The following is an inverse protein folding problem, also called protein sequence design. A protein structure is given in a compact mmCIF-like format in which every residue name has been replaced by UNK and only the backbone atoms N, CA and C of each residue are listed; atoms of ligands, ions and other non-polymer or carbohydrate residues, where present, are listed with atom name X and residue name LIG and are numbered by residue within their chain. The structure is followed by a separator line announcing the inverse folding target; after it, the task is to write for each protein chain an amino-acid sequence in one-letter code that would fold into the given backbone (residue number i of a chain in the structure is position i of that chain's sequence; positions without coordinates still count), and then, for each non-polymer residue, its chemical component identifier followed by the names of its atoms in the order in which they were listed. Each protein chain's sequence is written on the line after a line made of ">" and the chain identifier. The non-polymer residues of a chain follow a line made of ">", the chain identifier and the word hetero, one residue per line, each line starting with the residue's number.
data_IF_609785671408
#
_entry.id   IF_609785671408
#
_cell.length_a   1.000
_cell.length_b   1.000
_cell.length_c   1.000
_cell.angle_alpha   90.00
_cell.angle_beta   90.00
_cell.angle_gamma   90.00
#
_symmetry.space_group_name_H-M   'P 1'
#
loop_
_entity.id
_entity.type
_entity.pdbx_description
1 polymer ?
#
# COMPACT_ATOMS: atom_id res chain seq x y z
N UNK A 1 -16.21 5.47 23.35
CA UNK A 1 -16.56 4.50 22.39
C UNK A 1 -15.27 3.42 21.94
N UNK A 2 -15.41 2.34 22.64
CA UNK A 2 -14.10 1.11 21.79
C UNK A 2 -14.56 0.24 20.61
N UNK A 3 -14.02 0.84 19.26
CA UNK A 3 -14.61 -0.13 18.50
C UNK A 3 -14.64 -1.54 18.33
N UNK A 4 -14.97 -2.43 18.88
CA UNK A 4 -14.40 -3.80 18.82
C UNK A 4 -14.22 -4.31 17.68
N UNK A 5 -12.71 -3.99 17.54
CA UNK A 5 -11.93 -4.56 16.30
C UNK A 5 -12.14 -6.83 16.49
N UNK A 6 -12.85 -6.73 15.23
CA UNK A 6 -13.28 -8.01 15.19
C UNK A 6 -12.08 -8.43 14.16
N UNK A 7 -10.63 -8.96 14.74
CA UNK A 7 -9.77 -9.68 13.92
C UNK A 7 -9.57 -10.41 13.29
N UNK A 8 -10.71 -11.26 12.89
CA UNK A 8 -11.59 -12.36 11.89
C UNK A 8 -10.92 -11.34 10.70
N UNK A 9 -12.22 -10.31 10.78
CA UNK A 9 -12.93 -9.14 9.83
C UNK A 9 -11.56 -8.56 8.84
N UNK A 10 -10.82 -8.18 9.73
CA UNK A 10 -9.77 -6.94 9.11
C UNK A 10 -8.70 -8.31 8.11
N UNK A 11 -8.59 -9.47 9.08
CA UNK A 11 -7.64 -10.93 8.59
C UNK A 11 -8.38 -10.94 7.05
N UNK A 12 -9.54 -11.54 6.93
CA UNK A 12 -10.72 -11.67 5.62
C UNK A 12 -10.23 -10.66 4.58
N UNK A 13 -10.58 -9.73 4.88
CA UNK A 13 -10.25 -8.65 3.72
C UNK A 13 -8.82 -8.25 3.39
N UNK A 14 -7.72 -8.55 4.33
CA UNK A 14 -5.95 -8.93 4.14
C UNK A 14 -5.84 -10.02 3.26
N UNK A 15 -6.35 -11.13 3.58
CA UNK A 15 -6.46 -12.32 2.55
C UNK A 15 -7.31 -12.55 1.39
N UNK A 16 -8.20 -11.63 0.86
CA UNK A 16 -8.89 -11.14 -0.24
C UNK A 16 -8.13 -10.07 -1.57
N UNK A 17 -7.55 -9.19 -0.27
CA UNK A 17 -6.23 -8.35 -0.84
C UNK A 17 -5.20 -9.27 -1.05
N UNK A 18 -4.87 -9.98 -0.72
CA UNK A 18 -3.54 -10.62 -1.46
C UNK A 18 -4.18 -11.37 -2.32
N UNK A 19 -5.08 -12.02 -2.39
CA UNK A 19 -5.74 -12.95 -3.48
C UNK A 19 -6.30 -11.83 -4.95
N UNK A 20 -6.55 -10.61 -4.40
CA UNK A 20 -6.77 -10.24 -5.85
C UNK A 20 -5.60 -9.80 -6.69
N UNK A 21 -4.61 -9.46 -5.63
CA UNK A 21 -3.34 -9.24 -5.95
C UNK A 21 -2.42 -9.75 -6.67
N UNK A 22 -2.19 -11.70 -6.08
CA UNK A 22 -2.24 -12.32 -7.11
C UNK A 22 -2.98 -12.83 -8.12
N UNK A 23 -3.68 -11.98 -8.23
CA UNK A 23 -4.43 -12.50 -9.49
C UNK A 23 -4.60 -11.33 -10.56
N UNK A 24 -3.55 -10.32 -9.94
CA UNK A 24 -3.35 -9.09 -10.59
C UNK A 24 -4.24 -7.80 -10.76
N UNK A 25 -5.94 -8.20 -10.27
CA UNK A 25 -6.53 -7.17 -10.02
C UNK A 25 -6.66 -5.95 -9.14
N UNK A 26 -5.54 -5.50 -9.25
CA UNK A 26 -4.87 -4.25 -8.28
C UNK A 26 -5.80 -3.11 -7.24
N UNK A 27 -6.49 -2.74 -8.41
CA UNK A 27 -7.82 -1.85 -7.65
C UNK A 27 -8.55 -2.64 -7.10
N UNK A 28 -8.92 -3.69 -7.09
CA UNK A 28 -9.97 -4.65 -6.30
C UNK A 28 -9.16 -4.91 -4.68
N UNK A 29 -7.62 -5.50 -5.19
CA UNK A 29 -6.46 -5.31 -3.97
C UNK A 29 -7.04 -4.21 -2.79
N UNK A 30 -6.10 -2.92 -3.58
CA UNK A 30 -6.06 -1.96 -3.13
C UNK A 30 -7.74 -1.45 -2.04
N UNK A 31 -8.87 -2.05 -2.54
CA UNK A 31 -9.88 -2.06 -1.82
C UNK A 31 -10.01 -2.87 -0.36
N UNK A 32 -10.16 -3.87 -0.84
CA UNK A 32 -9.85 -4.99 0.04
C UNK A 32 -8.90 -4.47 1.56
N UNK A 33 -7.95 -4.20 1.44
CA UNK A 33 -6.49 -4.05 2.26
C UNK A 33 -6.73 -2.72 2.83
N UNK A 34 -7.83 -1.70 2.11
CA UNK A 34 -8.00 -0.31 2.62
C UNK A 34 -9.07 -0.85 3.87
N UNK A 35 -9.84 -1.59 3.39
CA UNK A 35 -11.10 -1.87 4.56
C UNK A 35 -10.16 -2.73 5.50
N UNK A 36 -9.31 -3.57 5.54
CA UNK A 36 -8.29 -4.40 6.73
C UNK A 36 -7.74 -3.17 7.32
N UNK A 37 -7.04 -2.31 6.61
CA UNK A 37 -6.36 -1.25 7.47
C UNK A 37 -7.57 -0.58 8.23
N UNK A 38 -8.54 -0.10 7.45
CA UNK A 38 -9.44 0.71 8.51
C UNK A 38 -9.93 -0.26 9.71
N UNK A 39 -10.10 -1.66 9.42
CA UNK A 39 -10.60 -2.08 10.91
C UNK A 39 -9.34 -2.90 11.91
N UNK A 40 -8.11 -3.18 11.33
CA UNK A 40 -7.22 -3.03 11.93
C UNK A 40 -5.89 -2.18 11.70
N UNK A 41 -5.60 -0.99 12.29
CA UNK A 41 -4.59 0.28 11.71
C UNK A 41 -3.14 -0.01 11.92
N UNK A 42 -2.55 -1.47 12.88
CA UNK A 42 -1.67 -2.07 13.57
C UNK A 42 -1.52 -2.92 12.77
N UNK A 43 -1.75 -3.84 11.65
CA UNK A 43 -1.09 -5.11 11.02
C UNK A 43 -0.08 -4.31 10.30
N UNK A 44 0.86 -4.47 10.74
CA UNK A 44 1.86 -4.20 9.75
C UNK A 44 1.66 -4.67 8.56
N UNK A 45 1.47 -5.39 8.51
CA UNK A 45 1.76 -6.66 7.22
C UNK A 45 0.84 -6.48 5.64
N UNK A 46 -0.61 -6.17 6.52
CA UNK A 46 -1.62 -5.27 5.84
C UNK A 46 -1.02 -4.22 5.19
N UNK A 47 -0.97 -3.49 6.33
CA UNK A 47 -0.80 -2.09 5.58
C UNK A 47 1.23 -1.91 4.42
N UNK A 48 2.10 -2.94 4.97
CA UNK A 48 3.33 -3.31 3.73
C UNK A 48 2.33 -2.91 2.63
N UNK A 49 1.50 -4.76 2.53
CA UNK A 49 1.06 -4.82 1.19
C UNK A 49 0.60 -3.70 0.73
N UNK A 50 -0.77 -2.81 1.43
CA UNK A 50 -1.45 -1.73 0.15
C UNK A 50 0.02 -0.89 0.50
N UNK A 51 1.04 -0.74 0.77
CA UNK A 51 1.73 0.07 0.33
C UNK A 51 2.48 -0.23 -1.07
N UNK A 52 2.57 -2.01 -1.48
CA UNK A 52 3.01 -2.16 -3.01
C UNK A 52 1.82 -2.21 -3.75
N UNK A 53 0.75 -2.48 -3.34
CA UNK A 53 -0.50 -2.73 -4.22
C UNK A 53 -0.58 -0.85 -5.02
N UNK A 54 -0.01 0.12 -4.02
CA UNK A 54 -0.15 1.31 -4.52
C UNK A 54 0.97 2.10 -5.12
N UNK A 55 2.08 0.78 -4.84
CA UNK A 55 3.30 1.07 -5.75
C UNK A 55 3.11 0.62 -7.02
N UNK A 56 2.69 -0.42 -6.78
CA UNK A 56 2.54 -1.16 -8.59
C UNK A 56 1.20 -0.25 -9.71
N UNK A 57 -0.15 0.11 -8.45
CA UNK A 57 -0.72 1.06 -9.67
C UNK A 57 -0.24 2.42 -9.85
N UNK A 58 0.38 2.49 -9.16
CA UNK A 58 1.31 4.30 -9.53
C UNK A 58 2.07 3.99 -10.86
N UNK A 59 2.61 2.52 -10.79
CA UNK A 59 3.84 2.34 -11.99
C UNK A 59 2.56 2.24 -13.39
N UNK A 60 1.78 1.51 -13.40
CA UNK A 60 0.85 1.39 -14.44
C UNK A 60 0.27 2.83 -14.53
N UNK A 61 -0.08 3.77 -13.80
CA UNK A 61 -0.50 5.02 -14.34
C UNK A 61 0.33 5.90 -14.69
N UNK A 62 2.36 5.91 -14.28
CA UNK A 62 2.83 6.10 -15.10
C UNK A 62 2.75 5.93 -16.19
N UNK A 63 2.87 4.84 -16.92
CA UNK A 63 3.25 4.23 -18.41
C UNK A 63 1.84 4.62 -18.86
N UNK A 64 0.83 5.02 -18.19
CA UNK A 64 -0.84 5.25 -18.63
C UNK A 64 -0.19 7.24 -19.15
N UNK A 65 0.64 7.86 -18.33
CA UNK A 65 0.85 9.14 -18.72
C UNK A 65 -0.02 10.39 -17.29
N UNK A 66 -0.57 9.27 -16.44
CA UNK A 66 -1.14 9.65 -15.38
C UNK A 66 -0.41 10.20 -14.29
N UNK A 67 0.47 10.70 -14.48
CA UNK A 67 1.43 11.77 -13.59
C UNK A 67 1.10 12.18 -12.36
N UNK A 68 0.17 12.68 -11.86
CA UNK A 68 -0.28 13.75 -10.97
C UNK A 68 -1.19 11.97 -10.14
N UNK A 69 -1.96 11.00 -10.52
CA UNK A 69 -2.57 10.62 -10.08
C UNK A 69 -1.70 9.08 -9.38
N UNK A 70 0.01 9.38 -10.23
CA UNK A 70 0.76 8.16 -10.05
C UNK A 70 1.54 8.62 -8.48
N UNK A 71 1.98 10.14 -8.83
CA UNK A 71 2.25 10.91 -7.61
C UNK A 71 1.79 10.83 -6.29
N UNK A 72 0.22 10.98 -6.82
CA UNK A 72 -0.81 10.66 -4.93
C UNK A 72 -0.67 9.18 -4.40
N UNK A 73 -0.91 8.30 -5.37
CA UNK A 73 -0.21 6.95 -4.99
C UNK A 73 0.74 6.48 -4.46
N UNK A 74 1.74 7.10 -4.91
CA UNK A 74 3.38 7.39 -4.21
C UNK A 74 3.32 7.68 -2.92
N UNK A 75 2.74 8.95 -2.96
CA UNK A 75 2.87 9.59 -1.47
C UNK A 75 2.12 9.22 -0.67
N UNK A 76 1.02 8.43 -0.84
CA UNK A 76 0.06 7.46 0.20
C UNK A 76 0.75 5.74 0.35
N UNK A 77 1.41 5.22 -0.44
CA UNK A 77 1.92 4.14 -0.38
C UNK A 77 2.84 4.58 0.06
N UNK A 78 4.24 5.41 0.14
CA UNK A 78 5.12 5.48 1.53
C UNK A 78 4.79 5.83 2.74
N UNK A 79 3.47 6.29 3.07
CA UNK A 79 3.06 6.74 4.13
C UNK A 79 2.54 5.21 5.10
N UNK A 80 1.85 4.69 4.17
CA UNK A 80 1.77 2.96 4.64
C UNK A 80 2.62 2.06 4.77
N UNK A 81 4.03 2.05 4.05
CA UNK A 81 5.16 1.77 4.65
C UNK A 81 5.63 2.26 5.60
N UNK A 82 6.20 3.63 6.17
CA UNK A 82 6.47 4.08 7.06
C UNK A 82 5.88 3.36 8.35
N UNK A 83 4.33 3.27 8.20
CA UNK A 83 4.13 3.31 9.12
C UNK A 83 4.01 1.51 9.51
N UNK A 84 3.70 0.41 8.65
CA UNK A 84 4.40 -0.55 8.54
C UNK A 84 5.85 -0.79 9.51
N UNK A 85 7.11 -0.74 8.81
CA UNK A 85 8.16 -0.04 9.61
C UNK A 85 8.51 0.58 11.05
N UNK A 86 7.29 1.70 11.55
CA UNK A 86 7.53 1.77 12.65
C UNK A 86 7.11 0.90 13.36
N UNK A 87 6.04 0.00 13.36
CA UNK A 87 5.21 -1.14 14.20
C UNK A 87 5.97 -2.31 13.85
N UNK A 88 6.51 -3.03 12.68
CA UNK A 88 7.78 -3.77 12.64
C UNK A 88 8.87 -3.28 12.06
N UNK A 89 9.78 -2.87 12.96
CA UNK A 89 11.27 -2.33 11.56
C UNK A 89 12.01 -3.40 10.60
N UNK A 90 11.75 -4.76 11.15
CA UNK A 90 12.10 -5.77 10.50
C UNK A 90 10.78 -6.34 9.23
N UNK A 91 10.18 -5.59 8.89
CA UNK A 91 9.28 -6.26 7.52
C UNK A 91 9.84 -6.49 6.57
N UNK A 92 9.70 -7.69 6.14
CA UNK A 92 9.91 -7.94 5.04
C UNK A 92 9.75 -7.35 3.71
N UNK A 93 11.05 -6.60 2.98
CA UNK A 93 11.26 -6.05 1.52
C UNK A 93 10.93 -4.69 2.02
N UNK A 94 10.21 -4.13 3.44
CA UNK A 94 9.62 -2.73 3.29
C UNK A 94 10.22 -1.81 3.27
N UNK A 95 11.54 -1.69 3.28
CA UNK A 95 12.56 -0.71 3.44
C UNK A 95 13.19 -0.72 1.72
N UNK A 96 13.23 -1.68 1.05
CA UNK A 96 13.70 -1.96 -0.60
C UNK A 96 11.78 -1.22 -1.18
N UNK A 97 10.57 -1.43 -0.56
CA UNK A 97 9.44 -0.88 -1.23
C UNK A 97 9.53 0.88 -1.32
N UNK A 98 10.16 1.14 0.46
CA UNK A 98 10.13 2.39 0.44
C UNK A 98 11.02 2.91 -0.79
N UNK A 99 12.63 2.31 -0.75
CA UNK A 99 13.32 3.38 -1.59
C UNK A 99 12.80 3.39 -2.77
N UNK A 100 12.12 1.96 -3.48
CA UNK A 100 11.39 2.69 -5.05
C UNK A 100 10.66 3.58 -4.78
N UNK A 101 9.96 3.54 -4.23
CA UNK A 101 8.64 4.70 -3.83
C UNK A 101 9.80 5.79 -3.64
N UNK A 102 10.60 6.03 -2.93
CA UNK A 102 11.39 7.49 -3.12
C UNK A 102 11.73 7.84 -4.53
N UNK A 103 12.58 6.78 -5.04
CA UNK A 103 13.20 6.82 -6.21
C UNK A 103 11.72 7.38 -7.48
N UNK A 104 11.08 7.36 -7.17
CA UNK A 104 9.98 7.16 -8.33
C UNK A 104 9.02 8.52 -8.31
N UNK A 105 9.65 8.99 -6.76
CA UNK A 105 8.42 10.17 -6.78
C UNK A 105 9.92 11.49 -6.38
N UNK A 106 11.53 11.62 -6.47
CA UNK A 106 12.37 12.20 -6.96
C UNK A 106 12.40 12.08 -8.59
N UNK A 107 12.02 11.30 -9.47
CA UNK A 107 12.35 11.46 -10.71
C UNK A 107 10.97 12.27 -11.16
N UNK A 108 9.62 11.84 -10.72
CA UNK A 108 8.62 12.95 -10.77
C UNK A 108 8.68 14.30 -10.50
N UNK A 109 9.67 14.98 -9.58
CA UNK A 109 9.67 16.00 -8.88
C UNK A 109 11.24 16.89 -10.18
N UNK A 110 12.12 16.05 -10.57
CA UNK A 110 12.78 16.26 -12.11
C UNK A 110 12.74 16.29 -13.35
N UNK A 111 11.12 15.91 -13.76
CA UNK A 111 10.32 16.63 -14.97
C UNK A 111 9.82 17.77 -14.58
N UNK A 112 9.68 18.37 -13.93
CA UNK A 112 8.76 19.87 -13.71
C UNK A 112 10.00 21.36 -13.77
#
# INVERSE_FOLDING_TARGET
>A
EALRVLPNHSQAHGNLGVAYQDLGELDEAQVHYRHAVYLNPKDWLTLKNLGNVLFELASTDLENGRTEIAGDRLVEGRTFVLQALRLNPAVPNGRQVLQAIESRLQALRGRG
#
